data_IF_562841943579
#
_entry.id   IF_562841943579
#
_cell.length_a   1.000
_cell.length_b   1.000
_cell.length_c   1.000
_cell.angle_alpha   90.00
_cell.angle_beta   90.00
_cell.angle_gamma   90.00
#
_symmetry.space_group_name_H-M   'P 1'
#
loop_
_entity.id
_entity.type
_entity.pdbx_description
1 polymer ?
#
# COMPACT_ATOMS: atom_id res chain seq x y z
N UNK A 1 -6.75 1.59 -0.12
CA UNK A 1 -7.65 0.98 -1.42
C UNK A 1 -6.83 0.31 -2.52
N UNK A 2 -7.04 -1.01 -3.44
CA UNK A 2 -6.77 -1.65 -4.09
C UNK A 2 -7.79 -1.38 -5.34
N UNK A 3 -7.30 -0.93 -6.44
CA UNK A 3 -8.18 -1.02 -7.78
C UNK A 3 -7.94 -2.33 -8.66
N UNK A 4 -8.17 -3.46 -8.30
CA UNK A 4 -7.50 -4.64 -10.20
C UNK A 4 -7.85 -3.89 -11.62
N UNK A 5 -8.34 -3.12 -11.33
CA UNK A 5 -8.65 -2.47 -12.88
C UNK A 5 -9.70 -3.95 -13.66
N UNK A 6 -10.01 -4.73 -12.80
CA UNK A 6 -11.09 -5.97 -13.77
C UNK A 6 -12.42 -5.81 -12.89
N UNK A 7 -12.48 -4.44 -11.97
CA UNK A 7 -13.82 -3.69 -11.29
C UNK A 7 -13.84 -4.38 -9.82
N UNK A 8 -13.01 -4.88 -9.03
CA UNK A 8 -12.60 -5.36 -7.87
C UNK A 8 -12.09 -4.52 -6.91
N UNK A 9 -12.76 -3.99 -6.19
CA UNK A 9 -11.96 -2.43 -5.11
C UNK A 9 -12.01 -3.60 -3.69
N UNK A 10 -10.51 -3.41 -3.49
CA UNK A 10 -10.63 -3.87 -1.84
C UNK A 10 -10.09 -2.72 -0.45
N UNK A 11 -10.63 -2.47 0.57
CA UNK A 11 -9.97 -1.85 1.04
C UNK A 11 -9.48 -2.63 2.67
N UNK A 12 -8.42 -2.26 3.19
CA UNK A 12 -7.81 -2.44 4.46
C UNK A 12 -7.78 -1.54 5.49
N UNK A 13 -7.62 -1.44 6.21
CA UNK A 13 -7.86 -0.44 7.34
C UNK A 13 -6.30 -1.33 8.14
N UNK A 14 -5.01 -0.40 8.36
CA UNK A 14 -4.03 -0.62 9.05
C UNK A 14 -3.88 0.31 10.46
N UNK A 15 -3.30 -0.19 11.61
CA UNK A 15 -3.40 0.15 12.41
C UNK A 15 -1.55 -0.10 12.96
N UNK A 16 -0.80 0.54 14.03
CA UNK A 16 0.67 0.43 14.13
C UNK A 16 1.01 0.68 15.60
N UNK A 17 -0.19 0.95 15.94
CA UNK A 17 0.49 1.03 17.84
C UNK A 17 -1.32 0.66 18.52
N UNK A 18 -1.09 -0.67 18.97
CA UNK A 18 -0.69 -1.83 18.07
C UNK A 18 -0.65 -1.85 16.56
N UNK A 19 0.26 -2.61 16.26
CA UNK A 19 -0.24 -3.12 14.85
C UNK A 19 -1.04 -4.29 14.74
N UNK A 20 -2.55 -3.57 13.87
CA UNK A 20 -3.58 -4.55 13.57
C UNK A 20 -4.63 -3.73 12.28
N UNK A 21 -6.06 -4.08 12.64
CA UNK A 21 -6.69 -3.81 11.26
C UNK A 21 -6.83 -4.76 10.38
N UNK A 22 -7.55 -4.53 9.43
CA UNK A 22 -8.08 -5.61 8.13
C UNK A 22 -7.01 -6.19 7.19
N UNK A 23 -6.05 -5.14 7.40
CA UNK A 23 -4.67 -5.62 6.45
C UNK A 23 -4.43 -6.92 6.62
N UNK A 24 -4.37 -7.88 5.73
CA UNK A 24 -3.74 -9.50 5.94
C UNK A 24 -2.09 -9.79 6.64
N UNK A 25 -1.62 -8.39 6.43
CA UNK A 25 -0.27 -8.93 7.07
C UNK A 25 -0.01 -7.43 7.96
N UNK A 26 -0.50 -7.02 8.63
CA UNK A 26 -0.34 -5.65 9.66
C UNK A 26 0.67 -5.90 10.31
N UNK A 27 1.78 -6.63 10.75
CA UNK A 27 2.59 -6.55 11.10
C UNK A 27 4.06 -6.56 10.73
N UNK A 28 4.41 -6.99 9.20
CA UNK A 28 5.06 -6.73 8.25
C UNK A 28 4.58 -4.96 7.34
N UNK A 29 3.31 -4.80 7.05
CA UNK A 29 3.13 -3.68 6.66
C UNK A 29 3.64 -2.25 7.99
N UNK A 30 3.48 -2.85 8.94
CA UNK A 30 3.77 -1.97 9.60
C UNK A 30 5.56 -1.37 10.05
N UNK A 31 6.11 -2.66 10.01
CA UNK A 31 7.46 -3.19 9.99
C UNK A 31 8.09 -1.79 8.59
N UNK A 32 7.19 -2.34 7.21
CA UNK A 32 7.59 -1.09 6.27
C UNK A 32 7.94 -0.22 6.48
N UNK A 33 6.74 0.13 6.97
CA UNK A 33 6.06 2.54 7.56
C UNK A 33 7.17 2.51 8.54
N UNK A 34 7.78 1.63 9.15
CA UNK A 34 8.55 2.22 9.93
C UNK A 34 9.95 2.21 9.64
N UNK A 35 10.17 1.40 8.82
CA UNK A 35 12.22 1.60 8.00
C UNK A 35 12.06 2.69 6.94
N UNK A 36 10.87 2.61 6.33
CA UNK A 36 11.07 3.29 5.42
C UNK A 36 10.35 4.62 5.15
N UNK A 37 9.01 4.86 5.93
CA UNK A 37 8.30 5.77 6.27
C UNK A 37 7.21 5.57 4.74
N UNK A 38 7.20 7.32 4.63
CA UNK A 38 6.56 7.45 3.00
C UNK A 38 7.30 7.00 1.14
N UNK A 39 8.38 7.26 2.05
CA UNK A 39 9.54 6.08 0.81
C UNK A 39 9.48 4.54 0.64
N UNK A 40 8.42 3.94 1.55
CA UNK A 40 8.14 2.21 1.69
C UNK A 40 6.25 2.62 0.22
N UNK A 41 6.38 4.01 0.19
CA UNK A 41 5.12 3.67 -1.05
C UNK A 41 5.51 4.47 -2.07
N UNK A 42 6.52 4.16 -3.16
CA UNK A 42 7.40 4.51 -4.01
C UNK A 42 6.27 4.40 -5.25
N UNK A 43 5.88 5.23 -6.61
CA UNK A 43 5.18 4.62 -7.31
C UNK A 43 6.33 3.47 -8.09
N UNK A 44 6.11 3.10 -9.29
CA UNK A 44 6.17 1.94 -9.59
C UNK A 44 6.90 2.37 -10.83
N UNK A 45 8.67 2.14 -10.80
CA UNK A 45 9.69 3.04 -11.74
C UNK A 45 9.09 2.41 -13.22
N UNK A 46 9.21 3.59 -14.35
CA UNK A 46 8.32 3.36 -15.69
C UNK A 46 9.18 2.33 -16.53
N UNK A 47 10.65 2.25 -16.03
CA UNK A 47 12.07 1.42 -16.66
C UNK A 47 12.01 0.27 -16.07
N UNK A 48 11.16 -0.59 -15.16
CA UNK A 48 10.80 -1.73 -14.31
C UNK A 48 10.46 -3.03 -15.39
N UNK A 49 11.31 -3.46 -15.92
CA UNK A 49 11.00 -4.92 -16.28
C UNK A 49 9.98 -5.66 -15.66
N UNK A 50 8.53 -6.08 -16.60
CA UNK A 50 7.94 -6.80 -15.91
C UNK A 50 7.62 -8.26 -16.80
N UNK A 51 6.66 -9.28 -16.79
CA UNK A 51 6.67 -9.97 -17.58
C UNK A 51 5.77 -9.09 -18.19
N UNK A 52 5.50 -9.74 -19.85
CA UNK A 52 4.61 -8.95 -20.67
C UNK A 52 3.22 -9.42 -20.73
N UNK A 53 2.59 -9.78 -19.38
CA UNK A 53 1.18 -10.38 -19.21
C UNK A 53 0.58 -8.71 -18.82
N UNK A 54 -0.32 -8.40 -19.27
CA UNK A 54 -1.01 -7.35 -18.71
C UNK A 54 -2.26 -8.05 -17.86
N UNK A 55 -2.36 -7.51 -16.43
CA UNK A 55 -3.15 -8.09 -15.64
C UNK A 55 -4.51 -6.57 -15.53
N UNK A 56 -3.98 -5.76 -15.70
CA UNK A 56 -4.87 -4.37 -15.82
C UNK A 56 -4.02 -3.15 -15.69
N UNK A 57 -5.31 -2.04 -15.63
CA UNK A 57 -4.37 -0.47 -15.10
C UNK A 57 -4.77 -0.76 -13.57
N UNK A 58 -4.33 -1.54 -13.01
CA UNK A 58 -4.43 -1.77 -11.38
C UNK A 58 -3.61 -0.45 -10.86
N UNK A 59 -4.20 0.30 -9.64
CA UNK A 59 -4.07 1.43 -8.91
C UNK A 59 -4.08 1.21 -7.27
N UNK A 60 -3.38 1.14 -6.83
CA UNK A 60 -3.54 1.57 -5.33
C UNK A 60 -3.86 2.87 -4.40
N UNK A 61 -3.98 3.00 -3.79
CA UNK A 61 -4.35 4.49 -2.87
C UNK A 61 -4.05 4.50 -1.71
N UNK A 62 -3.44 5.08 -0.79
CA UNK A 62 -2.95 5.41 0.44
C UNK A 62 -3.65 6.52 1.10
N UNK A 63 -4.37 6.39 2.23
CA UNK A 63 -4.79 7.77 2.66
C UNK A 63 -4.91 7.44 4.31
N UNK A 64 -4.14 8.89 5.11
CA UNK A 64 -4.12 8.55 6.70
C UNK A 64 -3.31 9.31 7.42
N UNK A 65 -2.52 8.74 8.44
CA UNK A 65 -1.75 9.38 9.48
C UNK A 65 -0.61 8.56 9.79
N UNK A 66 0.24 8.86 9.62
CA UNK A 66 1.62 8.77 10.04
C UNK A 66 2.29 9.37 11.34
N UNK A 67 2.77 8.40 12.15
CA UNK A 67 3.61 9.46 13.41
C UNK A 67 3.09 10.40 14.00
N UNK A 68 1.45 10.60 13.68
CA UNK A 68 0.57 12.15 13.74
C UNK A 68 0.90 13.12 13.09
N UNK A 69 1.22 12.94 11.54
CA UNK A 69 1.06 14.00 10.28
C UNK A 69 0.36 12.86 9.42
N UNK A 70 -0.57 14.17 8.42
CA UNK A 70 -1.23 13.09 7.53
C UNK A 70 -0.56 12.92 5.80
N UNK A 71 0.00 12.62 6.19
CA UNK A 71 1.69 12.43 5.27
C UNK A 71 1.44 10.97 4.55
N UNK A 72 0.25 10.43 4.65
CA UNK A 72 -0.25 9.00 3.90
C UNK A 72 -1.22 9.26 2.69
#
# INVERSE_FOLDING_TARGET
MVDDGAGTKTTWELACDPAGGTHPDPEAACQALTEHGETALPAVAKDRMCSQQFGGPETATITGTWQGKPDL
#
